data_IF_019680496362
#
_entry.id   IF_019680496362
#
_cell.length_a   1.000
_cell.length_b   1.000
_cell.length_c   1.000
_cell.angle_alpha   90.00
_cell.angle_beta   90.00
_cell.angle_gamma   90.00
#
_symmetry.space_group_name_H-M   'P 1'
#
loop_
_entity.id
_entity.type
_entity.pdbx_description
1 polymer ?
#
# COMPACT_ATOMS: atom_id res chain seq x y z
N UNK A 1 -16.94 -2.41 -14.94
CA UNK A 1 -16.11 -3.45 -14.34
C UNK A 1 -15.03 -3.15 -13.18
N UNK A 2 -13.74 -2.12 -13.72
CA UNK A 2 -12.86 -1.55 -13.11
C UNK A 2 -12.87 -1.09 -11.70
N UNK A 3 -14.18 -0.35 -11.44
CA UNK A 3 -14.75 0.86 -10.15
C UNK A 3 -15.08 -0.16 -9.20
N UNK A 4 -16.03 -1.39 -9.36
CA UNK A 4 -16.56 -2.30 -8.52
C UNK A 4 -15.44 -2.69 -7.56
N UNK A 5 -14.73 -3.17 -8.22
CA UNK A 5 -13.25 -3.88 -7.07
C UNK A 5 -12.54 -3.17 -6.13
N UNK A 6 -12.77 -1.82 -6.60
CA UNK A 6 -11.66 -0.88 -5.98
C UNK A 6 -12.46 -0.52 -4.78
N UNK A 7 -14.29 -0.25 -5.14
CA UNK A 7 -15.05 0.11 -3.70
C UNK A 7 -15.42 -1.06 -2.80
N UNK A 8 -14.52 -2.57 -3.18
CA UNK A 8 -15.03 -3.36 -2.23
C UNK A 8 -13.52 -3.03 -1.45
N UNK A 9 -12.33 -3.02 -1.98
CA UNK A 9 -10.74 -2.73 -1.53
C UNK A 9 -10.93 -1.76 -0.18
N UNK A 10 -11.45 -0.38 -0.65
CA UNK A 10 -11.49 0.63 -0.08
C UNK A 10 -12.84 0.65 1.44
N UNK A 11 -13.99 -0.10 1.21
CA UNK A 11 -14.79 -0.56 2.37
C UNK A 11 -14.59 -1.09 3.42
N UNK A 12 -13.07 -1.76 3.36
CA UNK A 12 -12.20 -2.69 4.10
C UNK A 12 -11.48 -1.03 5.48
N UNK A 13 -11.09 -0.38 4.36
CA UNK A 13 -10.41 0.72 5.55
C UNK A 13 -11.26 1.56 6.73
N UNK A 14 -12.35 1.70 5.95
CA UNK A 14 -13.05 2.28 6.64
C UNK A 14 -14.13 2.08 8.20
N UNK A 15 -13.82 0.69 8.76
CA UNK A 15 -14.03 0.43 9.77
C UNK A 15 -13.36 0.18 10.77
N UNK A 16 -13.72 1.36 11.72
CA UNK A 16 -12.72 1.16 13.31
C UNK A 16 -11.76 1.34 13.42
N UNK A 17 -10.90 2.70 13.14
CA UNK A 17 -9.31 3.22 13.37
C UNK A 17 -9.01 2.79 14.70
N UNK A 18 -10.02 2.39 15.86
CA UNK A 18 -9.58 2.98 16.97
C UNK A 18 -9.60 2.21 17.96
N UNK A 19 -9.27 0.81 17.66
CA UNK A 19 -8.71 -0.27 18.79
C UNK A 19 -8.36 -1.78 18.15
N UNK A 20 -7.48 -1.32 17.00
CA UNK A 20 -7.13 -2.32 16.21
C UNK A 20 -5.83 -3.19 17.18
N UNK A 21 -6.20 -4.51 17.39
CA UNK A 21 -4.41 -5.01 18.01
C UNK A 21 -3.61 -5.38 16.67
N UNK A 22 -2.35 -5.58 17.11
CA UNK A 22 -1.25 -6.16 16.32
C UNK A 22 -1.73 -7.17 14.92
N UNK A 23 -2.82 -8.62 16.32
CA UNK A 23 -3.13 -9.40 15.29
C UNK A 23 -4.34 -8.99 14.22
N UNK A 24 -5.67 -7.97 14.49
CA UNK A 24 -6.24 -7.56 13.49
C UNK A 24 -5.93 -6.96 12.18
N UNK A 25 -4.71 -6.46 12.48
CA UNK A 25 -3.64 -5.54 11.56
C UNK A 25 -3.34 -6.28 10.22
N UNK A 26 -2.81 -7.45 11.04
CA UNK A 26 -1.86 -8.70 10.78
C UNK A 26 -2.67 -9.32 9.71
N UNK A 27 -4.08 -9.55 10.25
CA UNK A 27 -5.09 -10.25 9.68
C UNK A 27 -5.63 -9.63 8.08
N UNK A 28 -6.16 -8.21 9.13
CA UNK A 28 -6.55 -7.41 7.38
C UNK A 28 -5.43 -7.39 6.29
N UNK A 29 -3.91 -7.18 6.49
CA UNK A 29 -3.08 -7.22 5.84
C UNK A 29 -2.82 -8.41 4.99
N UNK A 30 -3.18 -9.53 5.31
CA UNK A 30 -3.24 -10.86 4.78
C UNK A 30 -4.54 -11.21 3.82
N UNK A 31 -5.52 -10.61 4.22
CA UNK A 31 -7.04 -10.63 3.43
C UNK A 31 -6.57 -9.55 1.89
N UNK A 32 -6.14 -8.40 2.17
CA UNK A 32 -6.07 -7.60 1.53
C UNK A 32 -4.99 -8.01 0.66
N UNK A 33 -4.06 -8.48 0.91
CA UNK A 33 -2.95 -9.42 0.39
C UNK A 33 -3.13 -10.16 -0.71
N UNK A 34 -4.25 -11.02 -0.33
CA UNK A 34 -5.24 -11.93 -1.16
C UNK A 34 -5.99 -11.08 -2.38
N UNK A 35 -6.99 -10.54 -2.06
CA UNK A 35 -7.52 -9.95 -2.85
C UNK A 35 -6.81 -8.73 -3.63
N UNK A 36 -5.66 -8.31 -3.60
CA UNK A 36 -4.68 -7.64 -4.25
C UNK A 36 -3.98 -8.43 -5.01
N UNK A 37 -3.66 -9.62 -4.85
CA UNK A 37 -2.88 -10.34 -6.64
C UNK A 37 -3.93 -10.91 -7.30
N UNK A 38 -4.98 -11.26 -6.87
CA UNK A 38 -5.98 -11.18 -7.72
C UNK A 38 -5.64 -10.10 -8.60
N UNK A 39 -6.12 -8.94 -8.38
CA UNK A 39 -6.36 -7.45 -8.86
C UNK A 39 -4.95 -7.45 -9.89
N UNK A 40 -3.74 -7.41 -9.23
CA UNK A 40 -2.30 -7.58 -10.15
C UNK A 40 -2.30 -8.85 -11.19
N UNK A 41 -3.01 -9.89 -10.70
CA UNK A 41 -2.75 -11.15 -11.92
C UNK A 41 -3.86 -11.08 -13.17
N UNK A 42 -5.00 -10.04 -13.09
CA UNK A 42 -5.91 -9.59 -13.63
C UNK A 42 -5.35 -8.06 -14.26
N UNK A 43 -4.01 -7.43 -14.62
CA UNK A 43 -3.21 -6.69 -15.20
C UNK A 43 -2.02 -7.14 -15.53
N UNK A 44 -1.20 -7.69 -14.80
CA UNK A 44 0.03 -8.41 -15.15
C UNK A 44 -0.04 -10.18 -15.96
N UNK A 45 0.12 -10.19 -17.08
CA UNK A 45 0.25 -11.41 -17.63
C UNK A 45 1.71 -11.63 -17.66
N UNK A 46 2.78 -12.49 -16.96
CA UNK A 46 3.92 -12.91 -16.97
C UNK A 46 3.95 -14.05 -18.50
N UNK A 47 2.67 -14.63 -18.76
CA UNK A 47 2.78 -16.03 -20.10
C UNK A 47 3.27 -17.25 -18.56
N UNK A 48 3.22 -18.29 -19.71
CA UNK A 48 3.45 -19.27 -19.00
C UNK A 48 4.87 -20.18 -18.27
N UNK A 49 5.49 -19.41 -19.38
CA UNK A 49 6.82 -19.19 -18.93
C UNK A 49 7.46 -18.54 -17.84
N UNK A 50 6.80 -17.57 -17.67
CA UNK A 50 7.31 -16.58 -16.22
C UNK A 50 6.41 -16.34 -15.42
N UNK A 51 5.76 -17.13 -15.12
CA UNK A 51 4.63 -17.50 -13.82
C UNK A 51 5.42 -17.87 -12.38
N UNK A 52 5.70 -18.87 -12.43
CA UNK A 52 6.58 -19.11 -11.23
C UNK A 52 7.46 -17.64 -11.22
N UNK A 53 8.39 -17.82 -11.74
CA UNK A 53 9.29 -16.62 -11.09
C UNK A 53 8.94 -15.64 -10.81
N UNK A 54 7.35 -14.70 -11.70
CA UNK A 54 6.96 -13.45 -11.10
C UNK A 54 6.44 -13.71 -10.04
N UNK A 55 5.67 -15.38 -9.66
CA UNK A 55 5.12 -14.77 -8.43
C UNK A 55 5.54 -14.95 -7.17
N UNK A 56 6.78 -16.04 -7.63
CA UNK A 56 7.72 -15.81 -6.32
C UNK A 56 8.33 -14.20 -6.06
N UNK A 57 8.77 -13.57 -6.92
CA UNK A 57 9.01 -12.22 -6.84
C UNK A 57 7.82 -11.55 -6.17
N UNK A 58 7.13 -11.60 -6.97
CA UNK A 58 5.54 -11.13 -6.20
C UNK A 58 5.19 -10.84 -4.47
N UNK A 59 5.22 -12.47 -4.14
CA UNK A 59 5.58 -12.75 -2.62
C UNK A 59 6.28 -12.31 -2.18
N UNK A 60 7.76 -12.37 -2.46
CA UNK A 60 8.93 -11.57 -1.45
C UNK A 60 8.81 -9.98 -1.94
N UNK A 61 8.01 -9.42 -2.53
CA UNK A 61 8.11 -8.00 -2.59
C UNK A 61 6.24 -7.97 -1.33
N UNK A 62 5.67 -8.45 -1.36
CA UNK A 62 4.32 -8.14 -0.97
C UNK A 62 4.86 -8.20 1.06
N UNK A 63 5.78 -9.40 1.43
CA UNK A 63 6.06 -9.68 2.99
C UNK A 63 6.84 -8.17 2.99
N UNK A 64 7.65 -8.17 2.03
CA UNK A 64 8.45 -6.07 2.93
C UNK A 64 7.18 -5.31 2.51
N UNK A 65 6.45 -5.34 1.66
CA UNK A 65 5.10 -4.03 1.46
C UNK A 65 4.50 -3.72 3.04
N UNK A 66 4.46 -6.01 3.32
CA UNK A 66 3.17 -5.28 4.34
C UNK A 66 4.07 -4.60 5.73
N UNK A 67 5.34 -4.73 5.96
CA UNK A 67 6.15 -4.65 7.02
C UNK A 67 6.27 -2.54 6.88
N UNK A 68 5.76 -2.19 5.72
CA UNK A 68 6.12 -0.74 5.32
C UNK A 68 4.82 -0.27 5.55
N UNK A 69 3.79 -1.47 5.17
CA UNK A 69 1.99 -0.78 5.44
C UNK A 69 1.80 -0.93 6.97
N UNK A 70 2.52 -1.60 7.99
CA UNK A 70 2.55 -1.53 9.54
C UNK A 70 2.71 -0.14 9.86
N UNK A 71 4.05 0.19 9.45
CA UNK A 71 4.57 1.76 10.34
C UNK A 71 3.07 3.21 9.28
N UNK A 72 3.06 2.61 7.94
CA UNK A 72 1.85 3.72 7.75
C UNK A 72 0.56 3.71 8.36
N UNK A 73 0.38 2.68 8.68
CA UNK A 73 -1.02 2.48 9.64
C UNK A 73 -0.99 3.02 11.04
N UNK A 74 0.45 2.52 11.83
CA UNK A 74 0.72 3.47 12.83
C UNK A 74 1.07 4.90 12.71
N UNK A 75 1.19 5.64 11.94
CA UNK A 75 1.57 6.84 11.52
C UNK A 75 -0.12 7.46 11.20
N UNK A 76 -0.90 6.91 10.70
CA UNK A 76 -2.06 7.27 10.40
C UNK A 76 -3.03 7.19 11.69
N UNK A 77 -2.59 6.38 12.44
CA UNK A 77 -3.26 6.00 13.90
C UNK A 77 -2.82 7.05 15.05
N UNK A 78 -1.38 7.72 14.87
CA UNK A 78 -1.07 8.52 15.69
C UNK A 78 -1.70 9.90 15.15
N UNK A 79 -1.45 10.26 13.73
CA UNK A 79 -2.25 11.32 13.24
C UNK A 79 -3.79 11.68 13.50
N UNK A 80 -4.58 10.27 13.51
CA UNK A 80 -6.28 10.51 13.76
C UNK A 80 -6.04 11.25 15.20
N UNK A 81 -4.81 10.62 16.43
CA UNK A 81 -5.26 11.58 17.85
C UNK A 81 -4.74 13.07 17.97
N UNK A 82 -4.11 13.18 16.95
CA UNK A 82 -3.01 14.08 17.06
C UNK A 82 -3.47 15.63 16.56
N UNK A 83 -4.31 15.10 15.28
CA UNK A 83 -4.21 16.32 14.55
C UNK A 83 -4.70 17.43 14.26
N UNK A 84 -6.28 17.36 15.74
CA UNK A 84 -6.81 18.94 15.87
C UNK A 84 -6.06 19.53 17.05
N UNK A 85 -4.66 19.22 17.24
CA UNK A 85 -4.10 20.33 18.28
C UNK A 85 -2.50 19.97 18.17
N UNK A 86 -1.93 19.63 16.65
CA UNK A 86 -0.99 19.51 16.46
C UNK A 86 0.23 20.23 16.61
N UNK A 87 0.88 20.40 17.06
CA UNK A 87 2.03 21.78 17.11
C UNK A 87 3.29 21.91 16.04
N UNK A 88 3.84 23.09 15.65
CA UNK A 88 4.88 23.01 14.61
C UNK A 88 5.78 21.83 14.97
N UNK A 89 6.59 21.64 15.93
CA UNK A 89 6.91 20.31 16.13
C UNK A 89 6.86 18.96 15.88
N UNK A 90 5.24 18.88 16.52
CA UNK A 90 5.12 17.58 16.39
C UNK A 90 4.73 17.51 14.84
N UNK A 91 3.68 18.04 13.92
CA UNK A 91 3.79 18.32 12.54
C UNK A 91 5.12 17.93 11.74
N UNK A 92 6.16 18.56 12.10
CA UNK A 92 7.55 18.86 11.19
C UNK A 92 8.31 16.72 11.87
N UNK A 93 7.40 16.46 13.31
CA UNK A 93 8.17 14.89 13.55
C UNK A 93 7.37 14.07 12.43
N UNK A 94 6.23 14.31 13.02
CA UNK A 94 5.25 13.60 11.73
C UNK A 94 5.37 13.41 10.96
N UNK A 95 5.55 14.23 9.85
CA UNK A 95 5.68 14.51 8.50
C UNK A 95 7.24 14.21 7.68
N UNK A 96 8.25 14.30 8.63
CA UNK A 96 9.67 13.66 8.54
C UNK A 96 9.19 11.97 8.37
N UNK A 97 8.74 11.66 9.32
CA UNK A 97 8.36 10.11 8.95
C UNK A 97 7.38 9.58 7.95
N UNK A 98 6.56 10.07 7.48
CA UNK A 98 5.36 9.93 6.28
C UNK A 98 6.66 10.38 5.25
N UNK A 99 7.68 10.96 5.03
CA UNK A 99 8.17 11.16 3.89
C UNK A 99 9.48 10.02 3.98
N UNK A 100 9.89 9.71 5.05
CA UNK A 100 10.82 8.51 4.91
C UNK A 100 9.53 7.19 4.96
N UNK A 101 8.87 6.84 5.20
CA UNK A 101 8.16 5.55 4.88
C UNK A 101 6.96 5.80 3.77
N UNK A 102 7.34 6.93 2.65
CA UNK A 102 6.90 7.03 1.26
C UNK A 102 8.42 6.39 0.28
N UNK A 103 9.64 7.19 0.97
CA UNK A 103 10.57 7.23 -0.29
C UNK A 103 11.24 5.17 0.16
N UNK A 104 10.93 4.58 1.41
CA UNK A 104 11.43 3.52 1.10
C UNK A 104 10.53 2.59 0.51
N UNK A 105 9.63 2.80 0.32
CA UNK A 105 8.03 2.32 0.02
C UNK A 105 8.54 2.90 -2.02
N UNK A 106 8.81 3.49 -2.07
CA UNK A 106 9.06 4.14 -3.59
C UNK A 106 10.29 3.43 -4.14
N UNK A 107 11.50 2.94 -3.40
CA UNK A 107 12.80 2.44 -3.49
C UNK A 107 12.25 0.93 -3.70
N UNK A 108 11.36 0.34 -2.73
CA UNK A 108 11.21 -1.01 -2.76
C UNK A 108 10.33 -1.02 -4.15
N UNK A 109 9.45 -0.70 -5.01
CA UNK A 109 9.03 -0.80 -5.93
C UNK A 109 9.72 -0.79 -7.04
N UNK A 110 10.73 0.44 -7.47
CA UNK A 110 11.61 0.38 -8.07
C UNK A 110 12.94 -1.20 -7.98
N UNK A 111 13.17 -1.62 -7.12
CA UNK A 111 13.98 -2.93 -6.60
C UNK A 111 13.03 -4.22 -7.26
N UNK A 112 12.05 -4.09 -7.27
CA UNK A 112 11.16 -5.07 -7.62
C UNK A 112 10.93 -5.42 -9.02
N UNK A 113 10.28 -3.59 -9.97
CA UNK A 113 10.78 -3.61 -11.25
C UNK A 113 11.58 -4.12 -11.91
N UNK A 114 12.56 -3.95 -11.34
CA UNK A 114 14.59 -4.62 -11.53
C UNK A 114 14.18 -5.59 -11.33
N UNK A 115 14.13 -6.61 -10.41
CA UNK A 115 13.84 -7.84 -10.13
C UNK A 115 13.07 -8.82 -11.38
N UNK A 116 12.05 -8.35 -11.48
CA UNK A 116 10.81 -9.13 -12.45
C UNK A 116 11.32 -8.59 -13.62
N UNK A 117 12.19 -7.64 -14.32
CA UNK A 117 12.55 -7.51 -15.64
C UNK A 117 13.43 -8.33 -16.15
N UNK A 118 13.95 -8.67 -14.92
CA UNK A 118 15.17 -9.49 -14.97
C UNK A 118 14.72 -10.85 -15.13
N UNK A 119 13.70 -11.82 -14.57
CA UNK A 119 13.10 -12.63 -14.39
C UNK A 119 12.19 -12.96 -15.49
N UNK A 120 11.64 -12.06 -15.66
CA UNK A 120 10.16 -11.85 -16.90
C UNK A 120 10.94 -11.10 -18.11
N UNK A 121 10.69 -10.04 -18.47
CA UNK A 121 10.58 -9.33 -19.53
C UNK A 121 9.91 -7.40 -18.97
N UNK A 122 10.39 -6.99 -19.57
CA UNK A 122 10.11 -5.20 -19.67
C UNK A 122 8.56 -5.19 -19.12
N UNK A 123 7.98 -5.59 -20.23
CA UNK A 123 6.27 -5.96 -20.32
C UNK A 123 5.98 -5.77 -19.24
N UNK A 124 6.02 -6.84 -18.32
CA UNK A 124 5.43 -7.37 -17.45
C UNK A 124 5.52 -6.72 -16.28
N UNK A 125 7.28 -6.38 -16.14
CA UNK A 125 7.35 -5.46 -15.06
C UNK A 125 6.90 -3.93 -14.87
N UNK A 126 6.67 -3.42 -15.83
CA UNK A 126 5.83 -2.55 -16.47
C UNK A 126 4.60 -2.85 -15.57
N UNK A 127 3.38 -3.66 -16.63
CA UNK A 127 2.39 -4.29 -15.93
C UNK A 127 2.31 -4.20 -13.87
N UNK A 128 3.14 -4.82 -13.75
CA UNK A 128 3.58 -4.82 -12.32
C UNK A 128 3.77 -3.05 -12.00
N UNK A 129 4.52 -2.70 -12.17
CA UNK A 129 4.58 -1.28 -11.35
C UNK A 129 3.32 -0.32 -11.25
N UNK A 130 2.71 0.12 -12.69
CA UNK A 130 1.63 0.37 -13.01
C UNK A 130 0.48 -0.27 -12.34
N UNK A 131 0.47 -1.40 -12.00
CA UNK A 131 -0.78 -1.92 -10.85
C UNK A 131 -0.23 -1.42 -9.46
N UNK A 132 0.49 -1.16 -9.27
CA UNK A 132 1.31 -0.97 -8.03
C UNK A 132 0.87 0.10 -7.43
N UNK A 133 1.54 1.35 -8.69
CA UNK A 133 0.91 2.31 -8.75
C UNK A 133 -0.50 2.96 -8.47
N UNK A 134 -1.00 2.10 -9.33
CA UNK A 134 -2.63 2.14 -9.61
C UNK A 134 -3.40 2.43 -8.33
N UNK A 135 -2.94 0.64 -7.59
CA UNK A 135 -3.58 0.66 -6.23
C UNK A 135 -3.08 1.42 -4.84
N UNK A 136 -2.25 1.79 -5.13
CA UNK A 136 -1.42 2.72 -3.64
C UNK A 136 -2.26 3.97 -4.14
N UNK A 137 -2.20 5.13 -5.50
CA UNK A 137 -2.90 6.19 -5.60
C UNK A 137 -4.11 5.88 -5.19
N UNK A 138 -4.80 4.73 -5.62
CA UNK A 138 -6.43 4.62 -5.00
C UNK A 138 -6.75 4.79 -3.23
N UNK A 139 -5.69 3.73 -2.73
CA UNK A 139 -5.24 3.66 -1.17
C UNK A 139 -5.51 5.05 -0.62
N UNK A 140 -4.60 5.77 -1.03
CA UNK A 140 -3.86 7.01 -0.52
C UNK A 140 -5.27 8.29 -1.04
N UNK A 141 -6.10 8.23 -1.72
CA UNK A 141 -7.30 8.97 -2.20
C UNK A 141 -8.12 8.42 -1.40
N UNK A 142 -8.69 7.66 -1.08
CA UNK A 142 -9.54 6.93 -0.08
C UNK A 142 -9.00 7.69 1.57
N UNK A 143 -7.72 7.30 1.70
CA UNK A 143 -7.36 7.99 3.09
C UNK A 143 -7.52 9.49 3.20
N UNK A 144 -7.37 10.16 2.30
CA UNK A 144 -7.46 11.94 2.41
C UNK A 144 -8.95 12.46 2.52
N UNK A 145 -9.50 11.11 1.49
CA UNK A 145 -11.22 11.67 1.71
C UNK A 145 -11.44 11.24 3.09
N UNK A 146 -11.02 10.44 3.64
CA UNK A 146 -11.84 10.39 5.23
C UNK A 146 -10.58 11.05 6.62
N UNK A 147 -9.76 11.57 6.24
CA UNK A 147 -8.78 12.17 7.19
C UNK A 147 -9.16 14.00 7.03
N UNK A 148 -9.09 14.32 8.06
CA UNK A 148 -9.30 15.83 8.10
C UNK A 148 -7.48 15.93 8.05
N UNK A 149 -7.44 17.57 7.42
CA UNK A 149 -6.48 18.37 7.24
C UNK A 149 -5.54 18.48 8.56
N UNK A 150 -4.74 19.21 8.84
CA UNK A 150 -3.73 19.77 9.95
C UNK A 150 -4.62 21.02 10.19
N UNK A 151 -5.25 21.38 10.92
CA UNK A 151 -6.22 23.09 11.04
C UNK A 151 -7.35 23.51 10.53
N UNK A 152 -7.82 21.85 10.02
CA UNK A 152 -9.19 22.07 9.75
C UNK A 152 -10.16 22.42 10.59
N UNK A 153 -11.13 23.33 10.19
CA UNK A 153 -12.22 23.26 11.56
C UNK A 153 -13.45 22.85 10.61
#
# INVERSE_FOLDING_TARGET
MKKLFITALIAFFTINAFSQTNHEIELMQKIFGLEKLQIVLAYVNPGEEHTEAFLDLYEEYEEKRMELGKVRIELLNQYAKEWDGMTNEQAEAWMKKVLDASAKRDVLIRKYYAKIKKATNAIVATQFYQVEIFILTSIRLAVYENIPFVGEK
#
